data_IF_125544395680
#
_entry.id   IF_125544395680
#
_cell.length_a   1.000
_cell.length_b   1.000
_cell.length_c   1.000
_cell.angle_alpha   90.00
_cell.angle_beta   90.00
_cell.angle_gamma   90.00
#
_symmetry.space_group_name_H-M   'P 1'
#
loop_
_entity.id
_entity.type
_entity.pdbx_description
1 polymer ?
#
# COMPACT_ATOMS: atom_id res chain seq x y z
N UNK A 1 23.28 12.28 -2.90
CA UNK A 1 22.53 10.78 -2.40
C UNK A 1 21.03 10.90 -1.88
N UNK A 2 20.16 10.74 -2.55
CA UNK A 2 18.94 11.16 -1.97
C UNK A 2 18.85 10.91 -0.53
N UNK A 3 18.52 11.59 0.16
CA UNK A 3 18.47 10.67 1.93
C UNK A 3 17.37 10.15 1.92
N UNK A 4 17.72 8.82 2.25
CA UNK A 4 16.61 7.22 2.25
C UNK A 4 15.68 8.01 3.27
N UNK A 5 16.40 8.49 4.44
CA UNK A 5 15.30 9.20 5.56
C UNK A 5 14.17 10.23 5.25
N UNK A 6 14.62 11.13 4.48
CA UNK A 6 13.29 12.01 3.66
C UNK A 6 12.62 11.10 3.48
N UNK A 7 12.77 9.99 2.45
CA UNK A 7 11.74 8.92 1.46
C UNK A 7 10.80 8.35 2.75
N UNK A 8 11.51 7.73 3.80
CA UNK A 8 10.94 7.22 5.19
C UNK A 8 9.76 7.66 5.54
N UNK A 9 10.17 9.18 5.78
CA UNK A 9 9.64 10.29 6.51
C UNK A 9 8.19 10.33 5.91
N UNK A 10 8.31 10.72 4.43
CA UNK A 10 7.09 11.32 3.57
C UNK A 10 6.34 9.75 3.67
N UNK A 11 7.00 8.76 3.58
CA UNK A 11 5.87 7.44 3.79
C UNK A 11 5.25 7.13 5.00
N UNK A 12 5.88 7.43 5.53
CA UNK A 12 5.31 7.35 7.31
C UNK A 12 3.73 8.59 7.30
N UNK A 13 4.17 9.73 7.23
CA UNK A 13 3.80 10.93 7.20
C UNK A 13 1.87 10.75 6.10
N UNK A 14 2.16 9.94 5.13
CA UNK A 14 1.08 9.18 4.42
C UNK A 14 0.45 8.48 4.50
N UNK A 15 1.23 7.40 5.71
CA UNK A 15 0.25 6.46 6.05
C UNK A 15 -0.52 6.94 7.18
N UNK A 16 -0.20 7.78 7.91
CA UNK A 16 -0.58 8.55 8.89
C UNK A 16 -1.70 9.20 8.38
N UNK A 17 -1.79 10.20 7.66
CA UNK A 17 -2.98 11.12 6.99
C UNK A 17 -3.77 9.85 6.27
N UNK A 18 -3.48 8.51 5.67
CA UNK A 18 -4.16 7.78 4.83
C UNK A 18 -5.17 7.18 6.32
N UNK A 19 -4.87 6.69 7.81
CA UNK A 19 -5.20 6.01 8.29
C UNK A 19 -6.10 7.18 8.98
N UNK A 20 -5.90 8.33 9.57
CA UNK A 20 -6.60 9.21 9.87
C UNK A 20 -7.93 9.92 9.07
N UNK A 21 -7.84 9.89 7.59
CA UNK A 21 -8.60 10.44 6.92
C UNK A 21 -9.70 8.80 6.73
N UNK A 22 -9.56 7.75 6.88
CA UNK A 22 -10.15 6.23 6.73
C UNK A 22 -10.93 6.41 8.26
N UNK A 23 -10.56 6.72 9.33
CA UNK A 23 -11.13 6.04 10.73
C UNK A 23 -11.72 7.64 10.80
N UNK A 24 -11.76 8.84 10.24
CA UNK A 24 -12.68 9.91 10.36
C UNK A 24 -14.02 9.67 9.33
N UNK A 25 -13.60 9.01 8.38
CA UNK A 25 -14.81 8.63 7.52
C UNK A 25 -15.34 7.49 7.83
N UNK A 26 -15.34 6.80 8.83
CA UNK A 26 -16.19 5.84 9.25
C UNK A 26 -16.55 6.30 10.62
N UNK A 27 -15.91 7.10 11.44
CA UNK A 27 -16.55 7.99 12.71
C UNK A 27 -17.75 8.42 12.20
N UNK A 28 -17.40 9.32 11.20
CA UNK A 28 -18.41 10.26 10.74
C UNK A 28 -20.04 9.25 10.25
N UNK A 29 -19.80 8.22 9.81
CA UNK A 29 -21.04 7.40 9.27
C UNK A 29 -21.23 6.13 10.53
N UNK A 30 -20.21 5.94 11.42
CA UNK A 30 -21.13 5.00 12.44
C UNK A 30 -21.15 5.79 14.05
N UNK A 31 -20.17 7.05 14.03
CA UNK A 31 -20.40 7.88 15.08
C UNK A 31 -19.65 7.01 16.68
N UNK A 32 -19.69 6.06 16.44
CA UNK A 32 -18.20 5.08 17.17
C UNK A 32 -17.09 4.87 17.07
N UNK A 33 -16.02 5.11 18.11
CA UNK A 33 -15.08 5.62 17.75
C UNK A 33 -13.97 3.81 17.92
N UNK A 34 -14.82 3.03 18.82
CA UNK A 34 -14.46 1.36 18.71
C UNK A 34 -14.24 1.07 17.17
N UNK A 35 -15.40 0.96 16.64
CA UNK A 35 -15.46 0.97 15.21
C UNK A 35 -14.81 1.25 13.95
N UNK A 36 -14.55 2.44 14.36
CA UNK A 36 -13.77 3.24 13.38
C UNK A 36 -12.38 2.93 13.13
N UNK A 37 -11.82 2.44 14.76
CA UNK A 37 -10.60 2.39 15.32
C UNK A 37 -9.96 0.69 14.42
N UNK A 38 -11.08 0.06 14.84
CA UNK A 38 -10.80 -1.59 13.71
C UNK A 38 -10.87 -1.83 12.33
N UNK A 39 -12.38 -0.93 11.95
CA UNK A 39 -12.15 -0.41 10.70
C UNK A 39 -10.93 -0.17 9.53
N UNK A 40 -10.28 1.06 10.81
CA UNK A 40 -9.51 1.52 9.78
C UNK A 40 -7.76 0.55 9.57
N UNK A 41 -8.16 -0.17 10.82
CA UNK A 41 -6.99 -0.87 10.82
C UNK A 41 -7.04 -1.79 9.72
N UNK A 42 -8.12 -2.74 10.01
CA UNK A 42 -8.74 -3.43 8.85
C UNK A 42 -8.36 -3.26 7.53
N UNK A 43 -9.26 -1.97 7.57
CA UNK A 43 -8.88 -1.58 5.92
C UNK A 43 -7.08 -1.11 5.73
N UNK A 44 -6.31 -1.03 6.24
CA UNK A 44 -4.90 -0.95 5.84
C UNK A 44 -4.39 -2.50 5.60
N UNK A 45 -4.68 -2.92 6.76
CA UNK A 45 -4.19 -4.66 6.09
C UNK A 45 -4.66 -5.30 5.49
N UNK A 46 -5.62 -5.05 4.80
CA UNK A 46 -6.42 -5.53 3.34
C UNK A 46 -5.73 -5.06 2.14
N UNK A 47 -5.60 -3.56 2.20
CA UNK A 47 -4.80 -2.68 1.51
C UNK A 47 -3.28 -2.96 1.24
N UNK A 48 -2.56 -3.96 2.10
CA UNK A 48 -1.37 -4.28 2.17
C UNK A 48 -1.30 -5.96 1.34
N UNK A 49 -2.35 -6.40 2.19
CA UNK A 49 -2.45 -8.03 1.22
C UNK A 49 -3.06 -7.80 -0.53
N UNK A 50 -4.06 -7.07 -0.27
CA UNK A 50 -3.75 -6.74 -1.88
C UNK A 50 -2.66 -6.23 -2.69
N UNK A 51 -2.15 -5.40 -2.09
CA UNK A 51 -0.74 -4.88 -2.74
C UNK A 51 -0.32 -6.65 -3.47
N UNK A 52 0.39 -6.83 -2.36
CA UNK A 52 1.30 -8.20 -2.21
C UNK A 52 0.38 -9.06 -3.42
N UNK A 53 -1.03 -9.21 -3.13
CA UNK A 53 -1.41 -10.20 -4.19
C UNK A 53 -0.89 -10.00 -5.83
N UNK A 54 -1.28 -8.56 -6.00
CA UNK A 54 -1.57 -7.70 -7.03
C UNK A 54 0.05 -7.76 -7.64
N UNK A 55 1.03 -7.77 -6.73
CA UNK A 55 2.46 -7.52 -7.13
C UNK A 55 3.14 -8.77 -7.38
N UNK A 56 1.89 -10.20 -6.74
CA UNK A 56 2.74 -11.73 -7.00
C UNK A 56 1.85 -11.89 -7.81
N UNK A 57 0.35 -11.65 -8.62
CA UNK A 57 -0.08 -11.67 -9.85
C UNK A 57 0.88 -10.90 -11.39
N UNK A 58 1.50 -10.03 -10.73
CA UNK A 58 1.93 -8.92 -11.60
C UNK A 58 3.01 -10.07 -12.12
N UNK A 59 3.63 -10.75 -11.41
CA UNK A 59 4.83 -10.96 -11.68
C UNK A 59 5.04 -12.64 -12.08
N UNK A 60 3.14 -12.93 -12.00
CA UNK A 60 3.10 -14.14 -12.78
C UNK A 60 2.85 -13.92 -14.25
N UNK A 61 2.55 -12.65 -14.24
CA UNK A 61 1.68 -11.77 -15.99
C UNK A 61 3.39 -11.29 -16.57
N UNK A 62 3.73 -11.95 -17.66
CA UNK A 62 4.84 -11.84 -18.37
C UNK A 62 4.85 -10.88 -19.08
N UNK A 63 3.94 -9.43 -18.87
CA UNK A 63 3.56 -8.37 -19.60
C UNK A 63 4.67 -7.11 -19.72
N UNK A 64 5.36 -7.45 -20.81
CA UNK A 64 6.20 -6.66 -20.92
C UNK A 64 7.77 -7.11 -20.68
N UNK A 65 8.18 -8.36 -20.73
CA UNK A 65 9.43 -8.95 -20.51
C UNK A 65 9.78 -8.88 -21.84
N UNK A 66 11.05 -8.10 -21.83
CA UNK A 66 12.17 -8.28 -23.08
C UNK A 66 13.03 -9.56 -23.21
N UNK A 67 12.75 -10.41 -24.10
CA UNK A 67 14.00 -11.83 -23.85
C UNK A 67 14.97 -11.17 -23.69
N UNK A 68 16.19 -11.41 -22.73
CA UNK A 68 17.23 -10.63 -22.96
C UNK A 68 18.02 -11.42 -24.38
N UNK A 69 18.86 -10.49 -25.04
CA UNK A 69 19.50 -11.06 -26.42
C UNK A 69 20.27 -12.23 -26.52
N UNK A 70 20.01 -12.92 -26.69
CA UNK A 70 20.76 -14.48 -27.01
C UNK A 70 21.81 -14.23 -27.56
N UNK A 71 23.06 -14.08 -26.48
CA UNK A 71 23.84 -14.25 -26.66
C UNK A 71 24.95 -15.58 -27.64
N UNK A 72 24.18 -15.14 -28.71
CA UNK A 72 24.74 -15.82 -30.52
C UNK A 72 26.51 -15.84 -30.09
N UNK A 73 27.31 -16.91 -29.29
CA UNK A 73 29.04 -17.04 -29.65
C UNK A 73 29.72 -16.82 -30.63
#
# INVERSE_FOLDING_TARGET
>A
MEQHKRTILKTITWRVIAVLVTMIIVYLYNKDIKESVIISLAANGIKMFLYYIHERMWNKIDFGRKKPPEYQI
#
